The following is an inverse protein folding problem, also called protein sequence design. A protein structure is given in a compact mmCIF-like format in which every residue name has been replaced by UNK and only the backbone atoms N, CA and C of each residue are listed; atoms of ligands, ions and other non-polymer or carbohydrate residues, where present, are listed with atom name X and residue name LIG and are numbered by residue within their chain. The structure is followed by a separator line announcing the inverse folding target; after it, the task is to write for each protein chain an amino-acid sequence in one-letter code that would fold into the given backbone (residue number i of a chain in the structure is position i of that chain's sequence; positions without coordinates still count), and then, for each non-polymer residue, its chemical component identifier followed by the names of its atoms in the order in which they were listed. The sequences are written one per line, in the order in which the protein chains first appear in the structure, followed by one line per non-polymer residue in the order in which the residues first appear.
data_IF_702365153981
#
_entry.id   IF_702365153981
#
_cell.length_a   1.000
_cell.length_b   1.000
_cell.length_c   1.000
_cell.angle_alpha   90.00
_cell.angle_beta   90.00
_cell.angle_gamma   90.00
#
_symmetry.space_group_name_H-M   'P 1'
#
loop_
_entity.id
_entity.type
_entity.pdbx_description
1 polymer ?
#
# COMPACT_ATOMS: atom_id res chain seq x y z
N UNK A 1 -17.10 -15.60 2.59
CA UNK A 1 -17.23 -14.01 2.04
C UNK A 1 -15.39 -14.19 0.62
N UNK A 2 -15.49 -13.98 0.01
CA UNK A 2 -14.48 -13.94 -0.58
C UNK A 2 -14.08 -12.74 -1.36
N UNK A 3 -14.06 -11.69 0.00
CA UNK A 3 -13.40 -10.34 -0.04
C UNK A 3 -12.23 -10.09 1.04
N UNK A 4 -11.70 -9.03 1.21
CA UNK A 4 -10.53 -8.13 1.51
C UNK A 4 -11.91 -7.09 2.59
N UNK A 5 -11.21 -6.62 3.59
CA UNK A 5 -11.66 -5.56 4.02
C UNK A 5 -10.34 -4.50 4.63
N UNK A 6 -10.37 -3.02 4.15
CA UNK A 6 -9.65 -2.06 4.96
C UNK A 6 -9.33 -2.35 6.45
N UNK A 7 -9.81 -2.62 7.23
CA UNK A 7 -9.85 -2.23 8.67
C UNK A 7 -9.91 -1.41 9.31
N UNK A 8 -11.06 -0.21 8.43
CA UNK A 8 -11.76 1.27 8.66
C UNK A 8 -12.77 0.95 9.05
N UNK A 9 -13.14 0.56 10.01
CA UNK A 9 -14.80 0.44 10.63
C UNK A 9 -15.99 1.14 9.06
N UNK A 10 -15.50 2.44 9.35
CA UNK A 10 -16.57 3.68 8.59
C UNK A 10 -17.18 3.01 7.64
N UNK A 11 -15.68 2.71 6.59
CA UNK A 11 -15.12 3.16 5.37
C UNK A 11 -15.53 1.61 4.83
N UNK A 12 -15.03 0.55 5.71
CA UNK A 12 -15.54 -0.90 5.07
C UNK A 12 -17.11 -1.05 5.40
N UNK A 13 -17.76 -0.49 6.42
CA UNK A 13 -19.46 -0.39 6.19
C UNK A 13 -20.47 0.08 4.71
N UNK A 14 -19.28 0.82 4.36
CA UNK A 14 -19.40 1.62 3.10
C UNK A 14 -19.63 0.83 1.89
N UNK A 15 -18.13 0.37 1.97
CA UNK A 15 -17.64 -0.56 0.37
C UNK A 15 -18.29 -1.87 0.87
N UNK A 16 -18.55 -2.17 1.68
CA UNK A 16 -19.21 -3.67 2.49
C UNK A 16 -18.29 -4.88 1.59
N UNK A 17 -17.48 -4.75 1.59
CA UNK A 17 -16.00 -5.38 1.10
C UNK A 17 -15.57 -5.18 0.06
N UNK A 18 -14.02 -5.66 -0.41
CA UNK A 18 -13.36 -5.05 -1.65
C UNK A 18 -13.03 -6.49 -2.31
N UNK A 19 -13.33 -6.75 -3.45
CA UNK A 19 -13.05 -7.84 -4.33
C UNK A 19 -11.70 -8.38 -4.63
N UNK A 20 -11.30 -9.52 -4.72
CA UNK A 20 -10.08 -10.30 -4.81
C UNK A 20 -9.95 -9.56 -5.94
N UNK A 21 -8.69 -9.65 -6.30
CA UNK A 21 -7.84 -8.62 -7.10
C UNK A 21 -7.75 -7.37 -7.85
N UNK A 22 -8.15 -6.34 -6.48
CA UNK A 22 -8.46 -5.24 -7.36
C UNK A 22 -7.20 -4.00 -6.43
N UNK A 23 -6.71 -3.50 -7.34
CA UNK A 23 -5.74 -2.11 -7.16
C UNK A 23 -6.19 -0.88 -6.38
N UNK A 24 -5.63 -0.63 -5.75
CA UNK A 24 -6.85 0.58 -5.11
C UNK A 24 -5.17 2.32 -4.92
N UNK A 25 -5.46 3.04 -5.49
CA UNK A 25 -4.73 4.10 -5.28
C UNK A 25 -4.96 4.61 -3.74
N UNK A 26 -3.93 5.46 -2.99
CA UNK A 26 -4.33 6.07 -1.78
C UNK A 26 -3.59 7.33 -2.08
N UNK A 27 -4.52 8.63 -2.36
CA UNK A 27 -3.70 9.54 -2.83
C UNK A 27 -4.07 11.08 -1.39
N UNK A 28 -3.43 11.67 -1.15
CA UNK A 28 -3.69 12.91 -0.50
C UNK A 28 -2.15 14.07 -0.28
N UNK A 29 -2.48 14.76 0.59
CA UNK A 29 -1.21 15.49 0.31
C UNK A 29 -0.42 15.56 1.56
N UNK A 30 1.14 15.90 1.32
CA UNK A 30 1.90 15.65 1.94
C UNK A 30 1.61 15.37 3.51
N UNK A 31 2.79 14.98 4.11
CA UNK A 31 2.49 14.78 5.94
C UNK A 31 0.87 14.34 6.52
N UNK A 32 0.21 14.57 6.11
CA UNK A 32 -1.21 13.76 6.14
C UNK A 32 -1.65 12.46 6.83
N UNK A 33 -0.41 11.61 7.10
CA UNK A 33 -0.38 10.53 7.86
C UNK A 33 -0.67 8.92 7.02
N UNK A 34 -0.60 9.39 5.58
CA UNK A 34 -1.04 7.94 5.03
C UNK A 34 0.05 6.84 4.91
N UNK A 35 1.04 7.11 5.28
CA UNK A 35 1.56 5.82 5.60
C UNK A 35 0.95 4.84 7.16
N UNK A 36 0.44 5.80 8.23
CA UNK A 36 -0.30 5.16 9.17
C UNK A 36 -1.53 4.48 8.72
N UNK A 37 -2.36 4.93 7.81
CA UNK A 37 -3.29 4.61 6.68
C UNK A 37 -2.84 3.29 6.39
N UNK A 38 -1.79 3.00 5.75
CA UNK A 38 -1.66 1.88 5.41
C UNK A 38 -0.96 0.85 5.56
N UNK A 39 -0.02 0.99 6.57
CA UNK A 39 0.30 0.52 7.16
C UNK A 39 -0.96 -0.13 8.32
N UNK A 40 -2.17 0.40 8.42
CA UNK A 40 -3.32 -0.01 9.43
C UNK A 40 -4.23 -1.18 8.51
N UNK A 41 -3.69 -0.72 7.59
CA UNK A 41 -4.74 -1.38 6.20
C UNK A 41 -4.22 -3.12 6.04
N UNK A 42 -2.55 -2.72 6.13
CA UNK A 42 -1.90 -4.18 6.38
C UNK A 42 -1.66 -4.77 7.61
N UNK A 43 -2.10 -4.20 8.40
CA UNK A 43 -1.93 -4.58 9.97
C UNK A 43 -3.49 -5.65 10.23
N UNK A 44 -4.33 -4.99 9.63
CA UNK A 44 -5.94 -5.63 9.36
C UNK A 44 -5.45 -6.64 8.82
N UNK A 45 -4.87 -6.90 7.66
CA UNK A 45 -4.96 -7.62 6.83
C UNK A 45 -4.24 -9.07 7.57
N UNK A 46 -2.89 -8.96 8.15
CA UNK A 46 -1.87 -9.58 8.74
C UNK A 46 -2.77 -10.54 10.22
N UNK A 47 -3.85 -9.57 10.91
CA UNK A 47 -4.34 -10.12 12.16
C UNK A 47 -5.47 -10.96 11.35
N UNK A 48 -6.21 -10.68 10.74
CA UNK A 48 -7.13 -12.53 9.46
C UNK A 48 -6.51 -13.19 9.00
N UNK A 49 -5.02 -13.41 9.10
CA UNK A 49 -4.09 -14.64 8.64
C UNK A 49 -3.81 -14.29 7.37
N UNK A 50 -4.15 -13.60 6.44
CA UNK A 50 -3.34 -12.49 5.46
C UNK A 50 -2.00 -12.45 5.88
N UNK A 51 -1.32 -12.34 3.81
CA UNK A 51 0.19 -12.46 3.87
C UNK A 51 0.10 -10.81 3.47
N UNK A 52 1.23 -9.81 3.60
CA UNK A 52 1.48 -8.80 3.45
C UNK A 52 2.76 -8.65 2.26
N UNK A 53 2.82 -8.33 1.65
CA UNK A 53 4.69 -8.28 0.51
C UNK A 53 4.29 -6.18 0.65
N UNK A 54 4.98 -5.17 1.23
CA UNK A 54 5.68 -3.95 1.49
C UNK A 54 6.71 -3.43 0.39
N UNK A 55 6.48 -3.16 -0.62
CA UNK A 55 7.40 -2.11 -1.31
C UNK A 55 8.03 -0.66 -0.39
N UNK A 56 8.92 -1.12 -0.25
CA UNK A 56 9.62 0.48 0.36
C UNK A 56 10.28 1.17 -0.08
N UNK A 57 10.23 2.36 -0.78
CA UNK A 57 10.52 3.04 -1.90
C UNK A 57 11.32 4.58 -0.34
N UNK A 58 11.16 4.73 1.12
CA UNK A 58 11.49 6.04 1.70
C UNK A 58 12.24 5.52 2.78
N UNK A 59 12.11 4.71 3.48
CA UNK A 59 13.18 3.89 4.18
C UNK A 59 13.50 2.61 4.21
N UNK A 60 14.40 2.46 4.60
CA UNK A 60 15.45 1.00 4.92
C UNK A 60 14.06 -0.09 5.33
N UNK A 61 14.28 -1.20 5.00
CA UNK A 61 13.37 -2.24 4.82
C UNK A 61 12.90 -2.63 6.63
N UNK A 62 14.30 -2.26 7.08
CA UNK A 62 14.26 -2.91 8.89
C UNK A 62 13.37 -1.41 9.64
N UNK A 63 13.18 -0.33 8.89
CA UNK A 63 12.47 0.49 9.53
C UNK A 63 10.47 0.53 9.63
N UNK A 64 10.63 -0.30 8.57
CA UNK A 64 9.03 -0.67 8.37
C UNK A 64 9.09 -1.88 9.43
N UNK A 65 9.95 -2.85 9.19
CA UNK A 65 9.35 -4.12 10.19
C UNK A 65 9.59 -3.20 11.62
N UNK A 66 10.22 -2.91 11.91
CA UNK A 66 10.32 -2.16 13.66
C UNK A 66 8.83 -1.37 14.06
N UNK A 67 8.38 -0.29 12.58
CA UNK A 67 7.29 0.28 12.91
C UNK A 67 6.17 -0.81 13.53
N UNK A 68 5.93 -2.15 13.16
CA UNK A 68 4.77 -3.13 13.59
C UNK A 68 5.59 -3.41 14.85
N UNK A 69 6.84 -3.49 15.34
CA UNK A 69 7.10 -4.54 16.52
C UNK A 69 6.94 -3.30 17.59
N UNK A 70 7.35 -2.23 17.21
CA UNK A 70 7.18 -0.46 17.94
C UNK A 70 5.47 -0.42 18.36
N UNK A 71 5.04 -0.74 17.57
CA UNK A 71 3.50 -0.47 17.89
C UNK A 71 2.87 -1.64 18.75
N UNK A 72 3.60 -2.83 18.88
CA UNK A 72 3.13 -3.61 19.57
C UNK A 72 2.31 -4.53 19.17
N UNK A 73 2.29 -4.50 17.70
CA UNK A 73 1.20 -5.47 16.99
C UNK A 73 1.68 -6.50 16.88
N UNK A 74 0.73 -7.02 17.53
CA UNK A 74 0.96 -8.57 17.50
C UNK A 74 0.57 -9.50 16.23
N UNK A 75 1.31 -9.95 15.34
CA UNK A 75 1.76 -10.27 13.38
C UNK A 75 2.51 -11.13 13.75
N UNK A 76 2.09 -12.32 12.82
CA UNK A 76 2.99 -13.46 12.26
C UNK A 76 4.02 -12.68 11.51
N UNK A 77 5.59 -12.53 12.06
CA UNK A 77 6.33 -11.88 11.13
C UNK A 77 6.62 -12.66 9.88
N UNK A 78 5.91 -13.80 9.81
CA UNK A 78 6.29 -14.72 8.48
C UNK A 78 5.42 -14.64 7.85
N UNK A 79 4.30 -13.78 7.61
CA UNK A 79 3.15 -13.45 6.74
C UNK A 79 3.93 -12.01 6.02
N UNK A 80 4.83 -11.37 6.43
CA UNK A 80 5.72 -10.23 6.05
C UNK A 80 6.81 -10.79 5.39
N UNK A 81 6.34 -9.95 3.96
CA UNK A 81 7.48 -10.02 3.00
C UNK A 81 7.45 -8.37 2.40
N UNK A 82 9.45 -8.00 2.68
CA UNK A 82 9.54 -6.23 1.99
C UNK A 82 10.46 -6.47 0.89
N UNK A 83 10.19 -5.64 -0.41
CA UNK A 83 11.27 -4.97 -1.29
C UNK A 83 11.51 -3.86 -0.87
N UNK A 84 12.75 -3.96 -0.05
CA UNK A 84 13.28 -2.43 0.07
C UNK A 84 14.23 -1.67 -1.26
N UNK A 85 13.72 -0.92 -1.12
CA UNK A 85 14.66 -0.02 -2.47
C UNK A 85 15.49 1.02 -1.98
N UNK A 86 15.61 1.28 -0.92
CA UNK A 86 16.36 2.02 -0.12
C UNK A 86 17.97 1.75 0.41
N UNK A 87 18.26 0.81 0.86
CA UNK A 87 19.48 0.42 1.80
C UNK A 87 20.35 0.30 0.74
N UNK A 88 19.98 -0.25 -0.83
CA UNK A 88 21.31 -0.19 -1.59
C UNK A 88 21.69 0.91 -2.14
N UNK A 89 20.82 2.15 -1.95
CA UNK A 89 20.89 3.56 -2.42
C UNK A 89 21.87 4.10 -1.63
N UNK A 90 21.80 3.66 -0.35
CA UNK A 90 22.50 4.43 0.51
C UNK A 90 23.82 3.84 0.40
N UNK A 91 24.71 3.24 -0.06
CA UNK A 91 25.60 2.17 -0.17
C UNK A 91 26.70 1.61 0.58
N UNK A 92 25.39 0.81 1.41
CA UNK A 92 25.31 0.21 2.43
C UNK A 92 25.24 -1.08 2.10
N UNK A 93 26.47 -2.18 2.12
CA UNK A 93 26.28 -3.63 1.60
C UNK A 93 25.43 -4.63 2.64
N UNK A 94 24.44 -4.57 2.22
CA UNK A 94 23.14 -5.26 3.38
C UNK A 94 22.81 -6.54 2.52
N UNK A 95 22.35 -7.59 3.05
CA UNK A 95 22.66 -8.74 2.76
C UNK A 95 20.60 -9.00 2.65
N UNK A 96 20.11 -9.76 2.17
CA UNK A 96 18.50 -10.18 2.15
C UNK A 96 18.48 -11.30 3.22
N UNK A 97 17.52 -10.63 3.72
CA UNK A 97 16.63 -11.22 4.70
C UNK A 97 15.63 -12.66 4.69
N UNK A 98 15.23 -13.41 5.43
CA UNK A 98 13.78 -14.05 5.37
C UNK A 98 12.66 -12.86 4.69
N UNK A 99 12.45 -11.77 5.54
CA UNK A 99 11.88 -10.57 5.56
C UNK A 99 11.75 -9.64 4.72
N UNK A 100 13.43 -9.30 3.86
CA UNK A 100 13.49 -8.16 3.68
C UNK A 100 14.49 -8.90 2.14
N UNK A 101 14.07 -8.50 1.18
CA UNK A 101 14.80 -8.06 -0.26
C UNK A 101 14.81 -7.04 -0.75
N UNK A 102 16.55 -6.36 -1.05
CA UNK A 102 16.52 -5.64 -1.52
C UNK A 102 16.83 -4.61 -3.08
N UNK A 103 16.06 -4.11 -3.59
CA UNK A 103 16.11 -3.97 -5.17
C UNK A 103 17.30 -3.06 -4.92
N UNK A 104 17.83 -2.55 -6.16
CA UNK A 104 18.72 -1.62 -6.59
C UNK A 104 18.47 -0.43 -6.28
N UNK A 105 16.88 0.20 -6.68
CA UNK A 105 16.73 1.25 -6.24
C UNK A 105 14.96 1.44 -6.67
N UNK A 106 14.66 2.58 -6.20
CA UNK A 106 13.09 2.77 -6.28
C UNK A 106 12.57 2.71 -7.57
N UNK A 107 13.47 2.44 -8.85
CA UNK A 107 13.57 2.88 -10.33
C UNK A 107 13.72 1.40 -11.06
N UNK A 108 14.43 0.47 -10.40
CA UNK A 108 14.23 -1.00 -10.46
C UNK A 108 13.28 -1.79 -10.87
N UNK A 109 12.47 -1.46 -11.32
CA UNK A 109 11.02 -1.65 -11.82
C UNK A 109 10.93 -3.11 -11.97
N UNK A 110 11.87 -3.45 -12.69
CA UNK A 110 12.00 -5.78 -12.83
C UNK A 110 12.34 -6.10 -11.50
N UNK A 111 13.07 -5.58 -10.69
CA UNK A 111 14.00 -5.89 -9.49
C UNK A 111 12.88 -5.66 -8.62
N UNK A 112 12.14 -5.26 -8.53
CA UNK A 112 11.12 -4.90 -7.85
C UNK A 112 9.76 -6.03 -8.01
N UNK A 113 9.69 -5.93 -8.98
CA UNK A 113 8.57 -6.94 -9.78
C UNK A 113 9.33 -8.17 -9.18
N UNK A 114 10.47 -8.70 -9.41
CA UNK A 114 10.76 -9.69 -9.26
C UNK A 114 10.34 -10.76 -7.97
N UNK A 115 11.01 -9.93 -6.91
CA UNK A 115 11.21 -10.03 -5.30
C UNK A 115 9.77 -10.08 -5.06
N UNK A 116 8.74 -9.44 -5.63
CA UNK A 116 7.20 -9.73 -4.93
C UNK A 116 6.92 -10.60 -5.46
N UNK A 117 7.00 -10.93 -6.65
CA UNK A 117 6.63 -12.16 -7.09
C UNK A 117 7.40 -13.36 -6.27
N UNK A 118 8.36 -13.16 -5.66
CA UNK A 118 9.68 -13.93 -4.71
C UNK A 118 8.54 -14.62 -3.55
N UNK A 119 8.07 -13.53 -2.93
CA UNK A 119 6.93 -13.70 -1.89
C UNK A 119 5.91 -13.69 -2.07
N UNK A 120 4.94 -13.50 -3.29
CA UNK A 120 4.14 -14.20 -3.55
C UNK A 120 3.92 -15.08 -3.46
N UNK A 121 5.13 -16.07 -4.23
CA UNK A 121 5.38 -17.49 -4.46
C UNK A 121 5.66 -18.36 -3.27
N UNK A 122 6.74 -17.99 -2.43
CA UNK A 122 6.36 -17.95 -0.96
C UNK A 122 5.91 -18.17 -0.02
N UNK A 123 4.18 -17.50 0.03
CA UNK A 123 3.11 -16.84 0.52
C UNK A 123 2.05 -18.44 0.09
N UNK A 124 2.24 -18.22 -1.14
CA UNK A 124 1.20 -19.36 -1.76
C UNK A 124 1.76 -20.67 -1.73
N UNK A 125 3.02 -21.08 -2.01
CA UNK A 125 3.23 -22.25 -2.30
C UNK A 125 4.25 -23.04 -1.17
N UNK A 126 4.65 -22.31 -0.35
CA UNK A 126 5.45 -22.72 1.19
C UNK A 126 4.70 -22.62 2.16
N UNK A 127 3.55 -21.32 2.24
CA UNK A 127 2.90 -21.49 3.44
C UNK A 127 1.31 -21.53 3.28
N UNK A 128 0.75 -21.83 2.56
CA UNK A 128 -0.26 -22.42 1.87
C UNK A 128 -1.10 -20.56 2.33
N UNK A 129 -0.59 -19.73 2.48
CA UNK A 129 -1.22 -18.11 2.85
C UNK A 129 -1.98 -17.42 1.20
N UNK A 130 -3.40 -17.73 1.43
CA UNK A 130 -3.78 -17.60 -0.28
C UNK A 130 -4.48 -15.61 -0.43
N UNK A 131 -4.44 -15.58 0.89
CA UNK A 131 -4.92 -13.70 0.68
C UNK A 131 -3.81 -13.18 0.71
N UNK A 132 -3.45 -12.01 -0.07
CA UNK A 132 -2.14 -11.31 0.39
C UNK A 132 -2.50 -9.71 -0.19
N UNK A 133 -2.06 -9.14 0.60
CA UNK A 133 -1.73 -7.37 0.46
C UNK A 133 -0.59 -7.02 -0.26
N UNK A 134 -0.63 -6.38 -1.27
CA UNK A 134 0.83 -5.58 -2.16
C UNK A 134 0.79 -4.34 -1.46
N UNK A 135 1.49 -4.03 -1.04
CA UNK A 135 1.53 -2.21 -0.47
C UNK A 135 2.81 -1.77 -1.62
N UNK A 136 2.67 -0.67 -2.22
CA UNK A 136 3.97 0.28 -2.34
C UNK A 136 3.47 1.82 -1.80
N UNK A 137 4.23 2.00 -1.00
CA UNK A 137 4.36 2.78 -0.15
C UNK A 137 4.18 4.55 -0.50
N UNK A 138 5.36 4.31 -1.56
CA UNK A 138 5.06 5.75 -2.59
C UNK A 138 5.38 5.88 -3.83
N UNK A 139 4.71 5.90 -4.63
CA UNK A 139 4.20 6.06 -6.50
C UNK A 139 5.64 7.07 -6.45
N UNK A 140 5.36 8.32 -6.05
CA UNK A 140 5.52 9.41 -6.01
C UNK A 140 7.18 9.21 -6.06
N UNK A 141 7.83 8.40 -4.99
CA UNK A 141 9.14 8.53 -4.82
C UNK A 141 9.30 7.81 -6.68
N UNK A 142 9.01 6.64 -6.56
CA UNK A 142 9.12 5.87 -8.38
C UNK A 142 9.00 6.92 -9.19
N UNK A 143 8.52 8.03 -9.31
CA UNK A 143 8.03 9.39 -10.18
C UNK A 143 8.80 10.79 -10.14
N UNK A 144 9.70 10.42 -8.88
CA UNK A 144 10.53 11.71 -8.98
C UNK A 144 12.33 11.26 -9.85
N UNK A 145 12.13 10.12 -9.67
CA UNK A 145 13.42 9.39 -10.65
C UNK A 145 13.34 8.68 -11.94
N UNK A 146 12.07 8.62 -12.36
CA UNK A 146 11.32 7.98 -13.89
C UNK A 146 10.31 8.53 -14.05
N UNK A 147 10.28 8.77 -15.46
CA UNK A 147 9.09 9.22 -16.33
C UNK A 147 7.62 8.19 -16.11
N UNK A 148 6.72 9.12 -16.38
CA UNK A 148 5.43 8.63 -15.96
C UNK A 148 4.91 7.55 -16.90
N UNK A 149 5.23 7.50 -18.25
CA UNK A 149 5.18 6.62 -18.85
C UNK A 149 6.00 4.94 -18.56
N UNK A 150 7.00 5.30 -17.99
CA UNK A 150 7.79 3.99 -17.75
C UNK A 150 7.37 3.33 -15.98
N UNK A 151 6.88 4.16 -15.14
CA UNK A 151 5.97 3.73 -13.88
C UNK A 151 4.28 2.98 -14.55
N UNK A 152 4.02 4.02 -15.36
CA UNK A 152 2.40 3.21 -15.93
C UNK A 152 2.63 1.90 -16.66
N UNK A 153 3.61 1.63 -17.58
CA UNK A 153 4.08 0.28 -18.24
C UNK A 153 4.04 -0.77 -17.05
N UNK A 154 5.36 -0.09 -15.93
CA UNK A 154 5.60 -1.12 -14.73
C UNK A 154 4.25 -1.39 -14.12
N UNK A 155 3.28 -0.35 -13.68
CA UNK A 155 1.86 -0.53 -13.09
C UNK A 155 1.14 -1.17 -13.81
N UNK A 156 0.78 -1.26 -15.19
CA UNK A 156 0.11 -2.05 -16.24
C UNK A 156 0.32 -3.37 -15.53
N UNK A 157 1.60 -3.66 -15.64
CA UNK A 157 1.80 -5.06 -16.20
C UNK A 157 1.56 -5.79 -14.38
N UNK A 158 2.07 -4.74 -13.39
CA UNK A 158 2.15 -5.27 -11.98
C UNK A 158 0.86 -5.27 -11.36
N UNK A 159 -0.52 -4.52 -11.85
CA UNK A 159 -2.14 -4.51 -11.14
C UNK A 159 -2.62 -5.72 -12.02
N UNK A 160 -2.15 -5.81 -13.31
CA UNK A 160 -2.60 -7.25 -13.56
C UNK A 160 -2.23 -8.30 -12.73
N UNK A 161 -0.99 -8.14 -12.70
CA UNK A 161 -0.33 -9.41 -11.80
C UNK A 161 -1.40 -9.67 -10.50
N UNK A 162 -1.45 -8.37 -9.49
CA UNK A 162 -2.20 -8.40 -8.62
C UNK A 162 -3.80 -8.92 -8.53
N UNK A 163 -4.46 -8.46 -9.75
CA UNK A 163 -5.53 -9.32 -10.23
C UNK A 163 -5.64 -10.93 -10.47
N UNK A 164 -4.71 -11.02 -11.09
CA UNK A 164 -4.58 -12.67 -11.79
C UNK A 164 -4.44 -13.74 -10.17
N UNK A 165 -3.29 -12.60 -9.57
CA UNK A 165 -3.28 -13.60 -7.91
C UNK A 165 -4.85 -13.50 -6.95
N UNK A 166 -5.51 -12.66 -7.02
CA UNK A 166 -6.37 -12.35 -6.52
C UNK A 166 -6.03 -11.48 -4.72
N UNK A 167 -5.16 -10.80 -5.13
CA UNK A 167 -4.42 -10.24 -4.04
C UNK A 167 -5.28 -8.50 -4.18
N UNK A 168 -4.80 -7.78 -3.14
CA UNK A 168 -4.88 -6.56 -3.41
C UNK A 168 -4.06 -5.46 -3.26
N UNK A 169 -4.08 -4.77 -4.53
CA UNK A 169 -3.01 -3.90 -4.59
C UNK A 169 -3.37 -2.30 -4.03
N UNK A 170 -2.28 -1.42 -2.99
CA UNK A 170 -2.58 -0.23 -2.16
C UNK A 170 -1.52 0.37 -2.60
N UNK A 171 -1.30 1.82 -3.05
CA UNK A 171 -0.54 2.45 -3.90
C UNK A 171 -0.43 4.07 -3.54
N UNK A 172 0.43 4.25 -2.63
CA UNK A 172 0.57 5.63 -1.93
C UNK A 172 1.09 6.61 -3.38
N UNK A 173 0.16 7.73 -3.49
CA UNK A 173 0.60 8.89 -4.25
C UNK A 173 0.27 10.33 -3.06
N UNK A 174 1.30 10.81 -3.40
CA UNK A 174 1.53 12.42 -2.68
C UNK A 174 0.23 13.62 -3.57
N UNK A 175 -0.43 14.06 -3.20
CA UNK A 175 -1.02 14.87 -4.00
C UNK A 175 -0.41 16.57 -4.14
N UNK A 176 0.02 17.10 -5.29
CA UNK A 176 0.87 18.26 -5.39
C UNK A 176 1.99 18.20 -5.84
N UNK A 177 2.36 16.71 -6.26
CA UNK A 177 4.00 16.37 -6.05
C UNK A 177 4.30 16.66 -7.94
N UNK A 178 2.90 15.92 -8.73
CA UNK A 178 2.66 15.83 -9.96
C UNK A 178 1.75 16.07 -10.36
N UNK A 179 1.23 16.54 -11.38
CA UNK A 179 0.25 17.20 -12.23
C UNK A 179 -1.18 16.81 -12.12
N UNK A 180 -2.26 17.38 -12.62
CA UNK A 180 -3.07 16.26 -12.85
C UNK A 180 -3.83 15.93 -13.69
N UNK A 181 -3.28 16.03 -14.62
CA UNK A 181 -3.16 14.96 -15.90
C UNK A 181 -2.44 13.47 -15.96
N UNK A 182 -1.18 13.55 -15.12
CA UNK A 182 -0.38 12.55 -14.84
C UNK A 182 -1.04 11.77 -13.91
N UNK A 183 -1.58 12.05 -12.80
CA UNK A 183 -2.50 11.53 -11.95
C UNK A 183 -3.69 10.81 -12.40
N UNK A 184 -4.58 11.70 -12.71
CA UNK A 184 -5.63 11.07 -14.13
C UNK A 184 -5.67 9.88 -14.37
N UNK A 185 -4.15 10.27 -15.53
CA UNK A 185 -3.59 9.06 -16.12
C UNK A 185 -3.31 7.40 -15.42
N UNK A 186 -2.59 7.76 -14.06
CA UNK A 186 -2.56 6.50 -12.97
C UNK A 186 -4.13 6.03 -12.54
N UNK A 187 -4.67 6.90 -11.98
CA UNK A 187 -5.97 6.75 -11.55
C UNK A 187 -6.87 5.22 -12.78
N UNK A 188 -6.41 5.68 -14.07
CA UNK A 188 -7.46 4.49 -15.07
C UNK A 188 -7.01 3.39 -14.64
N UNK A 189 -5.65 2.75 -13.99
CA UNK A 189 -5.20 1.57 -13.76
C UNK A 189 -5.26 0.90 -11.94
N UNK A 190 -6.62 1.55 -11.22
CA UNK A 190 -6.91 1.41 -10.50
C UNK A 190 -8.65 1.11 -10.63
N UNK A 191 -9.20 -0.26 -8.92
CA UNK A 191 -10.48 -0.17 -9.23
C UNK A 191 -10.88 1.31 -8.30
N UNK A 192 -10.11 1.46 -7.82
CA UNK A 192 -10.79 2.47 -6.75
C UNK A 192 -9.40 3.76 -6.01
N UNK A 193 -9.90 4.64 -5.10
CA UNK A 193 -8.99 5.20 -5.03
C UNK A 193 -9.42 5.68 -3.48
N UNK A 194 -8.64 5.40 -2.62
CA UNK A 194 -9.12 6.32 -1.19
C UNK A 194 -8.14 8.06 -1.07
N UNK A 195 -8.88 8.71 -1.11
CA UNK A 195 -9.07 9.69 -0.80
C UNK A 195 -8.77 10.17 0.51
N UNK A 196 -7.43 11.33 0.88
CA UNK A 196 -6.88 11.79 2.09
C UNK A 196 -7.16 13.32 1.59
N UNK A 197 -7.61 13.99 2.15
CA UNK A 197 -7.37 16.32 1.97
C UNK A 197 -7.17 16.81 3.71
N UNK A 198 -7.13 17.42 3.89
CA UNK A 198 -6.80 18.40 4.76
C UNK A 198 -7.46 19.82 4.54
N UNK A 199 -8.31 20.00 5.99
CA UNK A 199 -9.14 21.56 5.81
C UNK A 199 -8.60 22.21 7.14
N UNK A 200 -8.26 22.77 6.95
CA UNK A 200 -7.48 23.62 8.23
C UNK A 200 -6.96 22.68 9.23
N UNK A 201 -7.25 22.63 10.69
CA UNK A 201 -6.19 21.34 11.26
C UNK A 201 -6.74 20.04 11.06
N UNK A 202 -7.72 19.85 10.76
CA UNK A 202 -8.52 18.37 10.10
C UNK A 202 -8.26 17.88 9.23
N UNK A 203 -8.18 16.38 9.14
CA UNK A 203 -7.32 15.39 8.05
C UNK A 203 -9.08 14.75 7.64
N UNK A 204 -9.36 14.55 6.19
CA UNK A 204 -10.50 13.55 6.05
C UNK A 204 -10.69 12.71 5.42
N UNK A 205 -10.85 11.24 5.53
CA UNK A 205 -10.69 10.05 4.56
C UNK A 205 -11.98 10.12 3.31
N UNK A 206 -11.80 8.99 2.60
CA UNK A 206 -13.44 8.44 1.77
C UNK A 206 -12.73 7.73 0.95
N UNK A 207 -13.75 6.96 0.56
CA UNK A 207 -13.34 6.27 -0.76
C UNK A 207 -14.46 6.15 -2.03
N UNK A 208 -13.41 5.78 -3.14
CA UNK A 208 -14.39 6.32 -3.99
C UNK A 208 -13.93 4.96 -5.52
N UNK A 209 -14.81 4.83 -6.36
CA UNK A 209 -14.66 3.75 -7.08
C UNK A 209 -15.02 1.94 -6.78
N UNK A 210 -15.09 1.86 -5.22
CA UNK A 210 -15.13 0.72 -4.20
C UNK A 210 -16.80 0.38 -4.23
N UNK A 211 -17.54 1.41 -4.54
CA UNK A 211 -19.01 1.18 -4.03
C UNK A 211 -20.05 1.70 -5.35
N UNK A 212 -21.11 1.74 -5.10
CA UNK A 212 -22.00 2.34 -5.94
C UNK A 212 -22.28 3.66 -6.13
N UNK A 213 -21.60 4.39 -5.21
CA UNK A 213 -21.55 6.01 -4.89
C UNK A 213 -19.64 6.14 -4.20
N UNK A 214 -18.89 7.45 -4.17
CA UNK A 214 -18.05 8.00 -3.16
C UNK A 214 -19.01 7.33 -1.59
N UNK A 215 -18.47 7.55 -1.01
CA UNK A 215 -18.62 7.86 0.22
C UNK A 215 -18.28 9.04 1.10
N UNK A 216 -18.89 9.06 2.28
CA UNK A 216 -18.83 10.44 3.27
C UNK A 216 -17.70 10.94 3.30
N UNK A 217 -17.49 12.12 3.31
CA UNK A 217 -15.45 12.29 4.09
C UNK A 217 -15.92 12.30 5.35
N UNK A 218 -15.07 11.05 6.09
CA UNK A 218 -15.30 11.07 7.28
C UNK A 218 -13.93 11.64 7.94
N UNK A 219 -13.89 12.39 9.21
CA UNK A 219 -12.72 13.55 9.25
C UNK A 219 -12.33 12.29 10.51
N UNK A 220 -10.34 12.57 10.20
CA UNK A 220 -9.81 10.95 11.14
C UNK A 220 -9.03 11.81 11.80
N UNK A 221 -8.59 11.16 12.74
CA UNK A 221 -7.00 11.71 13.70
C UNK A 221 -6.24 10.48 14.10
N UNK A 222 -4.82 10.43 14.23
CA UNK A 222 -4.09 9.41 14.27
C UNK A 222 -3.25 10.02 15.64
N UNK A 223 -3.19 8.63 16.69
CA UNK A 223 -2.75 8.39 17.89
C UNK A 223 -1.71 7.34 17.78
N UNK A 224 -0.79 6.96 17.75
CA UNK A 224 0.44 6.14 17.57
C UNK A 224 0.02 5.84 16.13
N UNK A 225 -0.29 4.52 16.43
CA UNK A 225 -0.81 3.26 15.25
C UNK A 225 -2.26 3.39 14.83
N UNK A 226 -2.72 3.90 16.18
CA UNK A 226 -4.37 4.12 15.82
C UNK A 226 -4.55 5.30 14.81
N UNK A 227 -6.08 4.60 14.13
CA UNK A 227 -6.43 5.36 13.20
C UNK A 227 -8.07 5.86 13.38
N UNK A 228 -8.54 6.82 13.92
CA UNK A 228 -9.80 6.67 14.55
C UNK A 228 -10.40 7.66 13.86
N UNK A 229 -11.49 7.29 13.25
CA UNK A 229 -12.32 7.94 12.15
C UNK A 229 -13.90 8.55 13.12
N UNK A 230 -13.55 9.87 13.10
CA UNK A 230 -14.38 10.85 13.72
C UNK A 230 -16.12 10.73 12.49
N UNK A 231 -16.65 11.17 13.05
CA UNK A 231 -17.99 11.27 12.41
C UNK A 231 -18.04 11.55 10.85
N UNK A 232 -18.64 12.00 10.15
CA UNK A 232 -19.06 12.17 8.52
C UNK A 232 -19.55 13.64 8.68
N UNK A 233 -19.37 14.56 8.26
CA UNK A 233 -19.89 15.82 7.67
C UNK A 233 -21.73 15.30 7.28
#
# INVERSE_FOLDING_TARGET
MDGYFLGLDKLDENIKGIRAGSNIMLLGPPMSGKETIINKIVFSGLKDGEAAVIVTTREPGESVLQWFEYNNLEIPSEHIGIVDCVTKTLGVPTADTFNIKRASSPVDLTGIGVKISQFLEEFWMKKNIRKTRLCINSLSTMLMYSNIQTVFRFLHVFTGRVKAAGAIGIYLVEDGMHDDQAIATLKQLFDGVIEVKQENDDHFIRVVGMGKKPSPWYKYSIDGADLVLIGGD
#
